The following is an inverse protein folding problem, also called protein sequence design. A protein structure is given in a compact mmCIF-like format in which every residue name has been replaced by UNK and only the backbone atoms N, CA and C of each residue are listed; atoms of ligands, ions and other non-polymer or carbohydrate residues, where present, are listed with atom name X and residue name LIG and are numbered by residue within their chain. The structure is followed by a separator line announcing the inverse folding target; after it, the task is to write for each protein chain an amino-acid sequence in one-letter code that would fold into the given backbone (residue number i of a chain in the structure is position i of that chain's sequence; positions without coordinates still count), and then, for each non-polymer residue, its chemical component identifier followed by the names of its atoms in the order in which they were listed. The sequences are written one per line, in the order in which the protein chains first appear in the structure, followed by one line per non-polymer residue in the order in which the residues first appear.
data_IF_962237662909
#
_entry.id   IF_962237662909
#
_cell.length_a   1.000
_cell.length_b   1.000
_cell.length_c   1.000
_cell.angle_alpha   90.00
_cell.angle_beta   90.00
_cell.angle_gamma   90.00
#
_symmetry.space_group_name_H-M   'P 1'
#
loop_
_entity.id
_entity.type
_entity.pdbx_description
1 polymer ?
#
# COMPACT_ATOMS: atom_id res chain seq x y z
N UNK A 1 32.36 12.53 1.52
CA UNK A 1 31.56 11.74 0.25
C UNK A 1 31.08 12.49 -1.16
N UNK A 2 31.09 12.33 -1.86
CA UNK A 2 30.73 12.60 -3.11
C UNK A 2 29.88 13.83 -3.41
N UNK A 3 29.71 15.17 -4.04
CA UNK A 3 28.96 16.10 -3.79
C UNK A 3 27.73 15.30 -4.97
N UNK A 4 26.30 15.31 -4.25
CA UNK A 4 25.57 14.61 -5.09
C UNK A 4 24.90 15.27 -5.75
N UNK A 5 23.67 14.84 -6.62
CA UNK A 5 22.66 15.64 -7.93
C UNK A 5 21.31 16.17 -6.90
N UNK A 6 20.71 17.29 -6.78
CA UNK A 6 19.89 17.92 -6.27
C UNK A 6 18.48 17.46 -6.86
N UNK A 7 17.34 17.64 -6.55
CA UNK A 7 16.27 18.02 -6.55
C UNK A 7 15.09 18.55 -6.51
N UNK A 8 13.86 18.53 -7.09
CA UNK A 8 13.07 19.63 -6.08
C UNK A 8 12.30 18.46 -5.62
N UNK A 9 11.80 18.91 -4.71
CA UNK A 9 11.43 18.46 -3.59
C UNK A 9 9.74 18.57 -3.32
N UNK A 10 8.70 18.00 -3.47
CA UNK A 10 7.44 18.31 -3.15
C UNK A 10 7.17 17.36 -2.20
N UNK A 11 6.66 17.62 -0.87
CA UNK A 11 5.67 16.33 -0.04
C UNK A 11 3.98 17.11 -0.11
N UNK A 12 3.62 15.43 -0.77
CA UNK A 12 2.72 15.48 -1.31
C UNK A 12 1.35 14.46 -0.50
N UNK A 13 1.51 14.43 0.62
CA UNK A 13 1.26 13.82 2.00
C UNK A 13 -0.08 14.18 2.72
N UNK A 14 -0.25 15.81 2.34
CA UNK A 14 -0.93 16.31 3.04
C UNK A 14 -2.34 15.63 3.04
N UNK A 15 -3.21 14.77 2.15
CA UNK A 15 -4.29 14.04 2.29
C UNK A 15 -4.20 12.84 3.28
N UNK A 16 -2.99 12.52 3.62
CA UNK A 16 -3.03 11.17 4.62
C UNK A 16 -2.85 11.69 6.24
N UNK A 17 -2.79 13.39 6.46
CA UNK A 17 -2.53 13.90 7.68
C UNK A 17 -4.25 13.92 7.74
N UNK A 18 -4.18 13.20 9.58
CA UNK A 18 -5.62 13.21 10.10
C UNK A 18 -5.75 14.95 10.78
N UNK A 19 -6.77 15.45 10.22
CA UNK A 19 -7.48 17.06 10.65
C UNK A 19 -7.85 16.82 12.05
N UNK A 20 -8.33 15.86 12.60
CA UNK A 20 -9.10 15.27 13.45
C UNK A 20 -8.54 14.17 13.95
N UNK A 21 -9.04 14.20 15.22
CA UNK A 21 -8.72 12.42 15.40
C UNK A 21 -10.43 11.87 16.64
N UNK A 22 -11.35 12.20 15.51
CA UNK A 22 -12.74 11.23 16.29
C UNK A 22 -13.30 9.97 15.18
N UNK A 23 -12.98 9.76 16.86
CA UNK A 23 -13.42 7.91 16.42
C UNK A 23 -14.47 7.23 16.73
N UNK A 24 -15.74 7.82 16.41
CA UNK A 24 -16.96 8.09 17.48
C UNK A 24 -18.07 8.04 16.10
N UNK A 25 -17.47 7.56 14.91
CA UNK A 25 -17.93 7.95 13.21
C UNK A 25 -17.85 6.58 12.75
N UNK A 26 -19.03 5.78 12.61
CA UNK A 26 -19.39 4.80 11.68
C UNK A 26 -18.56 4.87 9.83
N UNK A 27 -18.22 3.71 9.57
CA UNK A 27 -17.81 3.46 8.42
C UNK A 27 -18.52 3.30 7.24
N UNK A 28 -19.40 3.41 7.35
CA UNK A 28 -20.33 3.51 6.45
C UNK A 28 -20.68 5.15 5.42
N UNK A 29 -20.04 6.10 5.86
CA UNK A 29 -19.73 7.49 5.24
C UNK A 29 -18.30 7.23 4.20
N UNK A 30 -17.27 6.90 4.71
CA UNK A 30 -16.16 6.01 3.71
C UNK A 30 -17.00 5.10 2.91
N UNK A 31 -17.90 4.40 2.76
CA UNK A 31 -18.13 3.58 1.63
C UNK A 31 -18.75 4.72 0.69
N UNK A 32 -19.99 5.04 1.44
CA UNK A 32 -21.03 6.37 0.75
C UNK A 32 -19.68 6.81 -0.28
N UNK A 33 -18.68 7.50 0.38
CA UNK A 33 -17.59 8.65 -0.29
C UNK A 33 -17.05 8.17 -1.30
N UNK A 34 -16.35 6.96 -0.23
CA UNK A 34 -15.64 6.43 -1.97
C UNK A 34 -16.54 6.20 -3.38
N UNK A 35 -17.80 5.61 -3.27
CA UNK A 35 -18.89 4.88 -4.11
C UNK A 35 -19.29 6.20 -5.07
N UNK A 36 -19.57 7.37 -4.54
CA UNK A 36 -19.94 8.61 -4.71
C UNK A 36 -18.76 9.06 -6.15
N UNK A 37 -17.83 8.86 -5.50
CA UNK A 37 -16.11 9.75 -5.84
C UNK A 37 -16.40 8.70 -6.92
N UNK A 38 -16.30 7.58 -7.16
CA UNK A 38 -15.66 6.63 -8.02
C UNK A 38 -16.72 6.21 -9.21
N UNK A 39 -17.71 6.22 -8.77
CA UNK A 39 -18.96 6.80 -9.97
C UNK A 39 -19.26 7.91 -10.60
N UNK A 40 -18.67 9.02 -10.35
CA UNK A 40 -18.15 10.22 -10.70
C UNK A 40 -16.67 9.86 -11.75
N UNK A 41 -16.24 8.85 -11.51
CA UNK A 41 -14.93 8.71 -12.50
C UNK A 41 -14.95 7.82 -13.39
N UNK A 42 -16.03 6.74 -13.24
CA UNK A 42 -16.16 5.67 -13.88
C UNK A 42 -17.14 5.92 -15.39
N UNK A 43 -18.27 6.73 -14.35
CA UNK A 43 -19.14 6.77 -15.40
C UNK A 43 -18.65 7.64 -16.70
N UNK A 44 -18.33 8.33 -17.07
CA UNK A 44 -17.61 8.85 -18.42
C UNK A 44 -16.92 7.73 -18.83
N UNK A 45 -16.24 6.93 -18.37
CA UNK A 45 -15.00 6.10 -19.05
C UNK A 45 -15.83 5.03 -19.50
N UNK A 46 -17.04 4.43 -18.72
CA UNK A 46 -17.90 3.54 -18.83
C UNK A 46 -18.46 4.00 -20.18
N UNK A 47 -19.12 4.74 -20.87
CA UNK A 47 -19.68 5.43 -21.42
C UNK A 47 -18.89 5.64 -22.87
N UNK A 48 -17.62 6.17 -23.24
CA UNK A 48 -16.69 5.68 -23.65
C UNK A 48 -16.31 4.72 -24.27
N UNK A 49 -16.05 3.74 -22.98
CA UNK A 49 -15.69 2.24 -23.96
C UNK A 49 -17.08 1.34 -24.09
N UNK A 50 -18.33 1.74 -23.62
CA UNK A 50 -19.19 0.31 -23.94
C UNK A 50 -20.93 1.70 -24.51
N UNK A 51 -20.35 2.30 -25.05
CA UNK A 51 -21.25 3.70 -25.64
C UNK A 51 -22.27 4.46 -24.98
N UNK A 52 -22.87 5.32 -25.35
CA UNK A 52 -24.16 5.85 -24.62
C UNK A 52 -25.57 5.39 -25.17
N UNK A 53 -25.56 4.16 -25.73
CA UNK A 53 -26.83 3.29 -25.63
C UNK A 53 -27.02 2.35 -24.91
N UNK A 54 -25.75 2.14 -23.77
CA UNK A 54 -25.89 1.52 -22.40
C UNK A 54 -26.26 1.87 -21.35
N UNK A 55 -27.64 1.94 -20.54
CA UNK A 55 -27.54 3.06 -19.50
C UNK A 55 -27.25 2.88 -18.56
N UNK A 56 -26.41 3.61 -17.83
CA UNK A 56 -25.70 3.63 -16.26
C UNK A 56 -26.90 3.40 -15.49
N UNK A 57 -27.17 2.53 -14.78
CA UNK A 57 -28.82 2.65 -13.76
C UNK A 57 -28.26 2.05 -12.51
N UNK A 58 -29.07 2.10 -11.12
CA UNK A 58 -28.85 1.57 -9.86
C UNK A 58 -29.32 0.96 -9.89
N UNK A 59 -28.88 -0.27 -8.64
CA UNK A 59 -29.35 -1.48 -8.30
C UNK A 59 -31.13 -1.56 -8.13
N UNK A 60 -31.41 -0.67 -7.70
CA UNK A 60 -33.00 -0.59 -6.85
C UNK A 60 -33.53 -0.26 -8.43
N UNK A 61 -33.41 0.90 -9.76
CA UNK A 61 -33.84 0.27 -10.95
C UNK A 61 -34.13 -1.14 -11.60
N UNK A 62 -33.37 -2.16 -11.48
CA UNK A 62 -33.40 -3.32 -12.12
C UNK A 62 -34.91 -4.10 -11.12
N UNK A 63 -35.26 -3.50 -10.55
CA UNK A 63 -36.56 -4.03 -9.69
C UNK A 63 -37.53 -4.46 -10.74
N UNK A 64 -38.21 -5.35 -11.10
CA UNK A 64 -39.32 -5.75 -12.20
C UNK A 64 -39.66 -5.41 -13.45
N UNK A 65 -38.13 -5.24 -13.92
CA UNK A 65 -37.76 -5.41 -15.29
C UNK A 65 -36.89 -6.58 -15.37
N UNK A 66 -37.60 -7.64 -16.83
CA UNK A 66 -36.97 -8.33 -17.61
C UNK A 66 -35.75 -8.38 -18.23
N UNK A 67 -34.84 -8.64 -18.76
CA UNK A 67 -33.61 -8.41 -19.72
C UNK A 67 -33.13 -7.18 -20.02
N UNK A 68 -32.62 -6.53 -18.94
CA UNK A 68 -32.11 -5.24 -18.92
C UNK A 68 -31.21 -5.35 -19.13
N UNK A 69 -30.33 -5.18 -20.06
CA UNK A 69 -28.75 -4.72 -20.47
C UNK A 69 -28.24 -3.24 -20.12
N UNK A 70 -27.68 -3.37 -19.27
CA UNK A 70 -27.26 -1.85 -18.84
C UNK A 70 -25.83 -2.08 -18.03
N UNK A 71 -25.29 -0.66 -17.80
CA UNK A 71 -23.92 -0.60 -16.87
C UNK A 71 -24.13 -0.32 -14.78
N UNK A 72 -23.58 -1.49 -14.59
CA UNK A 72 -24.01 -0.97 -13.27
C UNK A 72 -22.69 -0.26 -12.28
N UNK A 73 -22.44 0.67 -11.55
CA UNK A 73 -21.36 0.78 -10.87
C UNK A 73 -21.54 0.71 -9.07
N UNK A 74 -21.19 -0.15 -8.77
CA UNK A 74 -21.06 -0.57 -7.17
C UNK A 74 -19.90 -1.07 -6.84
N UNK A 75 -19.99 -1.13 -5.38
CA UNK A 75 -18.83 -1.34 -4.71
C UNK A 75 -18.95 -2.71 -4.68
N UNK A 76 -17.74 -3.66 -4.81
CA UNK A 76 -17.73 -4.99 -4.68
C UNK A 76 -17.50 -5.72 -2.94
N UNK A 77 -18.45 -6.30 -2.75
CA UNK A 77 -18.28 -7.26 -1.71
C UNK A 77 -18.08 -8.80 -2.17
N UNK A 78 -17.19 -9.15 -1.46
CA UNK A 78 -16.73 -10.53 -1.26
C UNK A 78 -16.99 -11.41 -0.37
N UNK A 79 -17.96 -12.14 -0.13
CA UNK A 79 -18.34 -13.14 0.79
C UNK A 79 -17.36 -14.37 0.86
N UNK A 80 -16.51 -14.66 2.19
CA UNK A 80 -15.85 -15.75 2.00
C UNK A 80 -15.80 -15.85 3.72
N UNK A 81 -16.17 -17.94 3.39
CA UNK A 81 -16.60 -18.11 4.50
C UNK A 81 -15.41 -17.94 5.55
N UNK A 82 -14.27 -18.04 5.88
CA UNK A 82 -13.25 -18.11 6.14
C UNK A 82 -13.05 -16.96 6.80
N UNK A 83 -13.14 -15.52 6.62
CA UNK A 83 -12.68 -14.21 6.69
C UNK A 83 -13.02 -14.71 8.25
N UNK A 84 -12.06 -13.77 9.03
CA UNK A 84 -12.48 -13.60 10.60
C UNK A 84 -13.73 -13.06 11.00
N UNK A 85 -14.05 -13.46 12.38
CA UNK A 85 -15.14 -12.92 12.94
C UNK A 85 -15.06 -12.38 14.07
N UNK A 86 -15.19 -10.78 14.74
CA UNK A 86 -14.85 -10.61 15.98
C UNK A 86 -16.50 -12.03 17.06
N UNK A 87 -17.45 -11.77 16.25
CA UNK A 87 -18.59 -12.53 16.63
C UNK A 87 -18.91 -13.83 16.70
N UNK A 88 -18.00 -14.71 15.76
CA UNK A 88 -17.35 -15.68 16.05
C UNK A 88 -16.00 -16.30 17.11
N UNK A 89 -15.68 -15.47 17.32
CA UNK A 89 -14.30 -16.02 18.13
C UNK A 89 -15.06 -15.52 19.56
N UNK A 90 -15.80 -14.39 19.78
CA UNK A 90 -16.80 -14.25 21.31
C UNK A 90 -17.41 -15.35 21.45
N UNK A 91 -18.39 -16.21 20.30
CA UNK A 91 -19.11 -17.00 20.34
C UNK A 91 -18.52 -18.15 21.06
N UNK A 92 -17.17 -18.63 20.17
CA UNK A 92 -16.12 -19.70 20.44
C UNK A 92 -15.38 -19.69 21.62
N UNK A 93 -14.94 -18.65 21.97
CA UNK A 93 -14.39 -18.35 23.50
C UNK A 93 -14.68 -19.21 25.04
N UNK A 94 -15.84 -19.47 24.54
CA UNK A 94 -16.32 -20.37 25.94
C UNK A 94 -16.51 -21.85 25.91
N UNK A 95 -15.82 -22.22 24.70
CA UNK A 95 -15.96 -23.57 23.89
C UNK A 95 -14.98 -24.30 23.21
N UNK A 96 -14.10 -23.09 22.80
CA UNK A 96 -13.12 -24.31 21.79
C UNK A 96 -11.46 -23.39 22.16
N UNK A 97 -10.34 -24.75 22.12
CA UNK A 97 -9.16 -23.64 21.94
C UNK A 97 -8.80 -22.91 20.56
N UNK A 98 -8.21 -21.80 20.51
CA UNK A 98 -8.02 -20.95 19.46
C UNK A 98 -7.66 -21.28 18.59
N UNK A 99 -8.07 -21.82 17.28
CA UNK A 99 -7.47 -22.21 15.99
C UNK A 99 -6.82 -21.71 15.08
N UNK A 100 -5.24 -21.76 14.60
CA UNK A 100 -4.21 -21.61 14.34
C UNK A 100 -4.90 -20.06 13.28
N UNK A 101 -4.42 -18.98 13.24
CA UNK A 101 -4.94 -17.88 12.08
C UNK A 101 -4.65 -18.20 11.12
N UNK A 102 -5.45 -18.10 10.30
CA UNK A 102 -5.52 -18.55 8.53
C UNK A 102 -4.62 -17.51 7.73
N UNK A 103 -3.60 -18.02 7.23
CA UNK A 103 -2.58 -16.72 6.52
C UNK A 103 -3.46 -16.51 5.02
N UNK A 104 -4.14 -17.15 4.71
CA UNK A 104 -5.10 -16.90 3.65
C UNK A 104 -6.37 -17.42 3.92
N UNK A 105 -7.75 -16.88 3.74
CA UNK A 105 -8.83 -17.12 3.89
C UNK A 105 -9.80 -16.85 2.22
N UNK A 106 -9.11 -16.76 1.20
CA UNK A 106 -9.94 -17.08 -0.10
C UNK A 106 -9.86 -18.39 -0.69
N UNK A 107 -11.42 -18.94 -0.81
CA UNK A 107 -11.81 -20.01 -1.64
C UNK A 107 -12.56 -19.76 -3.03
N UNK A 108 -12.03 -20.97 -3.29
CA UNK A 108 -13.07 -20.41 -5.70
C UNK A 108 -14.43 -20.33 -5.17
N UNK A 109 -14.67 -20.97 -4.00
CA UNK A 109 -16.60 -20.74 -3.87
C UNK A 109 -17.06 -19.39 -2.83
N UNK A 110 -15.94 -18.73 -3.04
CA UNK A 110 -16.42 -17.45 -2.39
C UNK A 110 -17.33 -17.08 -3.66
N UNK A 111 -17.98 -15.86 -2.94
CA UNK A 111 -19.57 -15.29 -3.30
C UNK A 111 -19.16 -13.65 -4.00
N UNK A 112 -19.07 -13.04 -5.36
CA UNK A 112 -18.97 -11.57 -5.32
C UNK A 112 -20.32 -11.15 -5.59
N UNK A 113 -20.47 -10.04 -4.47
CA UNK A 113 -21.17 -9.39 -4.40
C UNK A 113 -21.26 -7.62 -5.07
N UNK A 114 -22.21 -7.13 -6.23
CA UNK A 114 -21.74 -5.22 -6.13
C UNK A 114 -22.79 -4.75 -5.92
N UNK A 115 -22.44 -4.15 -4.60
CA UNK A 115 -23.29 -3.18 -3.70
C UNK A 115 -23.30 -1.57 -3.89
N UNK A 116 -24.67 -1.32 -4.05
CA UNK A 116 -24.87 0.20 -4.18
C UNK A 116 -25.59 1.30 -2.57
N UNK A 117 -26.20 2.44 -3.07
CA UNK A 117 -26.34 2.71 -1.68
C UNK A 117 -27.50 1.71 -0.90
N UNK A 118 -28.84 1.32 -1.96
CA UNK A 118 -29.56 0.70 -1.27
C UNK A 118 -29.95 -0.77 -1.48
N UNK A 119 -29.00 -1.43 -2.20
CA UNK A 119 -29.47 -2.74 -2.81
C UNK A 119 -28.06 -3.48 -3.02
N UNK A 120 -27.92 -4.63 -3.45
CA UNK A 120 -26.97 -5.52 -3.72
C UNK A 120 -27.72 -6.75 -4.75
N UNK A 121 -26.56 -6.73 -5.26
CA UNK A 121 -26.86 -7.88 -6.55
C UNK A 121 -25.73 -9.02 -6.85
N UNK A 122 -25.79 -10.05 -6.75
CA UNK A 122 -24.47 -10.83 -6.87
C UNK A 122 -24.64 -11.21 -8.23
N UNK A 123 -22.75 -11.18 -8.59
CA UNK A 123 -22.15 -11.19 -10.27
C UNK A 123 -21.86 -13.06 -10.16
N UNK A 124 -21.74 -13.26 -11.74
CA UNK A 124 -21.40 -14.37 -12.38
C UNK A 124 -21.26 -14.04 -13.75
N UNK A 125 -20.71 -15.19 -14.34
CA UNK A 125 -20.44 -14.64 -15.47
C UNK A 125 -18.69 -15.25 -15.60
N UNK A 126 -18.76 -16.26 -16.71
CA UNK A 126 -17.11 -16.92 -16.84
C UNK A 126 -15.78 -15.45 -17.24
N UNK A 127 -16.02 -14.39 -17.35
CA UNK A 127 -15.24 -13.37 -16.99
C UNK A 127 -15.03 -12.83 -15.66
N UNK A 128 -15.94 -13.53 -14.43
CA UNK A 128 -15.79 -13.00 -13.31
C UNK A 128 -14.18 -13.68 -12.61
N UNK A 129 -13.53 -13.07 -12.66
CA UNK A 129 -12.29 -13.65 -12.05
C UNK A 129 -12.52 -13.68 -10.29
N UNK A 130 -13.34 -14.21 -9.19
CA UNK A 130 -14.12 -13.65 -8.15
C UNK A 130 -12.58 -13.61 -7.37
N UNK A 131 -11.95 -15.06 -7.77
CA UNK A 131 -10.97 -15.27 -6.73
C UNK A 131 -9.86 -14.12 -6.71
N UNK A 132 -9.42 -13.29 -7.84
CA UNK A 132 -9.08 -12.26 -7.66
C UNK A 132 -9.32 -10.88 -7.16
N UNK A 133 -10.77 -10.61 -7.23
CA UNK A 133 -11.21 -9.58 -6.35
C UNK A 133 -11.57 -9.67 -4.70
N UNK A 134 -11.25 -8.49 -4.66
CA UNK A 134 -11.37 -7.74 -3.22
C UNK A 134 -12.53 -7.40 -2.57
N UNK A 135 -13.40 -7.03 -1.52
CA UNK A 135 -13.95 -6.34 -1.01
C UNK A 135 -13.97 -4.87 -1.06
N UNK A 136 -14.42 -3.78 -1.08
CA UNK A 136 -14.49 -2.78 -1.11
C UNK A 136 -13.43 -1.76 -2.41
N UNK A 137 -12.95 -2.76 -3.44
CA UNK A 137 -13.19 -1.98 -4.99
C UNK A 137 -14.32 -1.67 -5.95
N UNK A 138 -14.40 -0.56 -6.14
CA UNK A 138 -15.41 -0.02 -6.55
C UNK A 138 -14.78 -0.14 -8.30
N UNK A 139 -15.68 -0.87 -9.27
CA UNK A 139 -16.11 -1.19 -10.62
C UNK A 139 -17.10 -0.79 -11.13
N UNK A 140 -16.89 -0.82 -12.72
CA UNK A 140 -18.41 -0.78 -13.41
C UNK A 140 -18.55 -2.01 -14.35
N UNK A 141 -19.85 -2.68 -14.23
CA UNK A 141 -19.81 -3.98 -15.02
C UNK A 141 -20.92 -3.70 -15.78
N UNK A 142 -20.48 -4.17 -16.87
CA UNK A 142 -21.68 -4.30 -18.19
C UNK A 142 -22.43 -5.92 -18.20
N UNK A 143 -23.53 -5.70 -18.42
CA UNK A 143 -24.36 -7.01 -18.84
C UNK A 143 -26.15 -7.01 -18.79
N UNK A 144 -26.70 -8.17 -18.20
CA UNK A 144 -28.04 -8.17 -17.77
C UNK A 144 -28.22 -9.05 -16.30
N UNK A 145 -29.71 -8.76 -15.96
CA UNK A 145 -30.31 -9.74 -15.28
C UNK A 145 -30.82 -11.30 -15.63
N UNK A 146 -30.65 -12.10 -14.70
CA UNK A 146 -31.27 -13.12 -15.25
C UNK A 146 -32.48 -13.59 -14.48
N UNK A 147 -33.34 -14.84 -14.47
CA UNK A 147 -34.68 -15.17 -14.11
C UNK A 147 -34.18 -15.82 -12.44
N UNK A 148 -32.89 -15.77 -12.10
CA UNK A 148 -32.85 -15.90 -10.64
C UNK A 148 -32.22 -14.97 -10.00
N UNK A 149 -32.27 -14.02 -10.31
CA UNK A 149 -31.66 -12.71 -9.89
C UNK A 149 -30.43 -12.15 -9.86
N UNK A 150 -29.76 -13.14 -10.40
CA UNK A 150 -28.44 -12.46 -10.38
C UNK A 150 -28.28 -11.72 -11.61
N UNK A 151 -26.96 -11.11 -11.81
CA UNK A 151 -26.07 -10.30 -12.98
C UNK A 151 -25.42 -10.92 -13.53
N UNK A 152 -25.46 -11.50 -14.99
CA UNK A 152 -24.36 -11.98 -16.02
C UNK A 152 -23.49 -10.72 -16.78
N UNK A 153 -21.95 -10.85 -15.88
CA UNK A 153 -21.07 -10.22 -16.31
C UNK A 153 -20.37 -10.19 -17.82
N UNK A 154 -20.26 -9.94 -18.59
CA UNK A 154 -20.34 -9.10 -20.17
C UNK A 154 -18.94 -9.09 -19.99
N UNK A 155 -18.47 -7.63 -19.07
CA UNK A 155 -17.48 -6.73 -19.62
C UNK A 155 -17.23 -5.87 -17.80
N UNK A 156 -16.16 -5.74 -17.84
CA UNK A 156 -15.98 -5.14 -16.80
C UNK A 156 -14.79 -3.51 -16.73
N UNK A 157 -15.04 -2.75 -16.15
CA UNK A 157 -14.26 -1.35 -15.74
C UNK A 157 -13.51 -0.80 -14.67
N UNK A 158 -12.11 -0.89 -14.53
CA UNK A 158 -11.53 -0.35 -13.30
C UNK A 158 -11.40 0.94 -13.84
N UNK A 159 -11.06 2.27 -12.66
CA UNK A 159 -10.78 2.99 -13.17
C UNK A 159 -9.44 3.36 -13.79
N UNK A 160 -8.81 2.52 -13.11
CA UNK A 160 -6.70 2.38 -14.26
C UNK A 160 -6.27 3.67 -13.90
N UNK A 161 -6.67 3.95 -12.27
CA UNK A 161 -6.11 5.33 -11.79
C UNK A 161 -6.43 6.79 -12.34
N UNK A 162 -5.92 7.69 -11.80
CA UNK A 162 -6.15 9.15 -12.73
C UNK A 162 -5.25 9.35 -14.17
N UNK A 163 -4.90 10.55 -14.19
CA UNK A 163 -4.53 11.04 -15.21
C UNK A 163 -2.47 11.10 -14.66
N UNK A 164 -1.69 10.85 -15.86
CA UNK A 164 -0.49 10.84 -15.34
C UNK A 164 0.32 12.14 -15.97
N UNK A 165 0.78 13.30 -15.09
CA UNK A 165 1.47 13.90 -15.82
C UNK A 165 2.96 13.33 -16.76
N UNK A 166 3.16 13.61 -17.76
CA UNK A 166 4.06 13.28 -19.17
C UNK A 166 5.61 13.71 -18.20
N UNK A 167 6.32 12.82 -18.04
CA UNK A 167 7.70 12.95 -17.42
C UNK A 167 8.49 13.80 -18.82
N UNK A 168 9.50 14.95 -18.42
CA UNK A 168 10.62 15.26 -19.25
C UNK A 168 11.73 14.67 -19.74
N UNK A 169 12.10 14.09 -20.57
CA UNK A 169 13.80 14.07 -20.61
C UNK A 169 14.28 14.28 -19.63
N UNK A 170 14.95 14.13 -18.88
CA UNK A 170 16.69 15.07 -18.36
C UNK A 170 17.57 14.19 -18.74
N UNK A 171 18.61 14.46 -19.58
CA UNK A 171 19.96 14.00 -20.12
C UNK A 171 20.84 13.52 -18.80
N UNK A 172 20.58 13.24 -17.06
CA UNK A 172 20.66 12.88 -16.22
C UNK A 172 20.25 11.58 -15.11
N UNK A 173 20.73 10.86 -15.28
CA UNK A 173 20.42 9.81 -14.45
C UNK A 173 20.41 9.86 -12.31
N UNK A 174 19.22 9.90 -12.03
CA UNK A 174 19.02 10.30 -10.65
C UNK A 174 18.38 9.52 -10.07
N UNK A 175 18.95 8.79 -8.95
CA UNK A 175 18.59 7.46 -8.17
C UNK A 175 17.93 7.42 -6.66
N UNK A 176 16.62 7.11 -6.97
CA UNK A 176 15.75 6.78 -5.78
C UNK A 176 16.16 5.52 -5.29
N UNK A 177 16.72 6.04 -3.93
CA UNK A 177 16.67 4.08 -3.10
C UNK A 177 15.67 4.07 -2.04
N UNK A 178 15.00 2.77 -2.29
CA UNK A 178 14.12 2.46 -1.33
C UNK A 178 14.40 0.81 -0.62
N UNK A 179 14.53 1.15 0.46
CA UNK A 179 14.55 0.12 1.89
C UNK A 179 13.40 0.37 2.62
N UNK A 180 13.35 -1.13 2.97
CA UNK A 180 11.99 -1.30 3.81
C UNK A 180 12.76 -2.34 5.50
N UNK A 181 11.95 -2.21 5.99
CA UNK A 181 12.62 -3.49 7.02
C UNK A 181 13.45 -3.79 8.25
N UNK A 182 14.38 -2.38 8.54
CA UNK A 182 15.43 -2.32 8.79
C UNK A 182 15.23 -3.22 10.06
N UNK A 183 14.44 -3.47 10.77
CA UNK A 183 14.01 -3.87 11.85
C UNK A 183 14.93 -3.84 13.22
N UNK A 184 15.39 -2.29 13.35
CA UNK A 184 16.66 -2.35 13.86
C UNK A 184 16.87 -2.94 15.78
N UNK A 185 15.89 -4.16 15.84
CA UNK A 185 16.15 -4.53 17.62
C UNK A 185 16.85 -5.74 16.85
N UNK A 186 16.69 -6.13 15.64
CA UNK A 186 17.55 -7.30 15.14
C UNK A 186 18.70 -7.04 14.53
N UNK A 187 19.40 -5.93 14.36
CA UNK A 187 20.45 -5.39 13.31
C UNK A 187 21.53 -6.18 13.42
N UNK A 188 21.79 -6.83 14.62
CA UNK A 188 22.71 -7.49 15.45
C UNK A 188 22.93 -8.42 14.67
N UNK A 189 22.08 -9.55 13.72
CA UNK A 189 21.82 -10.60 12.58
C UNK A 189 21.86 -9.94 11.29
N UNK A 190 21.93 -9.16 11.49
CA UNK A 190 22.86 -8.76 9.61
C UNK A 190 23.62 -6.98 9.41
N UNK A 191 24.51 -7.25 10.72
CA UNK A 191 25.22 -6.04 10.73
C UNK A 191 26.35 -5.45 9.66
N UNK A 192 26.94 -6.80 9.05
CA UNK A 192 27.56 -6.68 8.17
C UNK A 192 26.77 -6.00 6.50
N UNK A 193 25.78 -6.76 6.46
CA UNK A 193 25.01 -6.38 5.16
C UNK A 193 24.61 -4.81 5.61
N UNK A 194 23.97 -4.29 6.56
CA UNK A 194 23.81 -3.08 7.14
C UNK A 194 24.88 -2.22 6.35
N UNK A 195 26.40 -2.59 7.00
CA UNK A 195 27.94 -2.04 6.79
C UNK A 195 28.23 -1.93 5.74
N UNK A 196 27.95 -2.63 4.66
CA UNK A 196 28.08 -2.67 3.58
C UNK A 196 26.96 -1.84 2.59
N UNK A 197 25.65 -1.90 2.61
CA UNK A 197 25.16 -1.09 2.47
C UNK A 197 25.70 0.41 2.45
N UNK A 198 25.90 0.90 3.75
CA UNK A 198 26.38 2.50 4.17
C UNK A 198 27.48 2.43 3.73
N UNK A 199 28.72 1.31 3.05
CA UNK A 199 29.60 1.84 2.57
C UNK A 199 29.50 2.18 0.80
N UNK A 200 28.31 1.28 0.27
CA UNK A 200 27.80 1.58 -1.13
C UNK A 200 27.16 3.41 -1.10
N UNK A 201 26.18 3.12 -0.26
CA UNK A 201 26.15 4.48 -0.03
C UNK A 201 26.59 5.92 -0.23
N UNK A 202 28.00 5.23 0.30
CA UNK A 202 28.93 6.56 0.21
C UNK A 202 29.83 6.59 -0.71
N UNK A 203 29.60 5.43 -1.77
CA UNK A 203 30.37 5.36 -3.19
C UNK A 203 31.50 4.71 -2.00
N UNK A 204 32.15 4.08 -1.49
CA UNK A 204 33.45 3.16 -1.47
C UNK A 204 33.63 2.44 -1.88
N UNK A 205 32.81 1.73 -2.58
CA UNK A 205 33.10 0.74 -3.58
C UNK A 205 33.52 0.86 -4.89
N UNK A 206 33.71 2.20 -4.79
CA UNK A 206 34.37 2.78 -6.33
C UNK A 206 32.88 2.98 -7.31
N UNK A 207 32.14 2.79 -6.69
CA UNK A 207 31.02 3.31 -7.38
C UNK A 207 30.49 5.07 -6.84
N UNK A 208 31.25 5.92 -6.62
CA UNK A 208 31.22 7.38 -6.40
C UNK A 208 30.58 7.77 -7.28
N UNK A 209 30.42 7.49 -8.69
CA UNK A 209 29.50 8.02 -10.10
C UNK A 209 28.01 7.82 -9.36
N UNK A 210 27.99 6.31 -9.14
CA UNK A 210 26.55 5.86 -9.15
C UNK A 210 25.74 6.68 -7.25
N UNK A 211 26.55 6.79 -6.57
CA UNK A 211 26.44 7.01 -5.12
C UNK A 211 26.22 8.87 -5.40
N UNK A 212 26.54 9.66 -6.29
CA UNK A 212 26.86 11.03 -6.86
C UNK A 212 25.78 11.13 -7.46
N UNK A 213 24.51 10.78 -7.86
CA UNK A 213 23.55 10.61 -8.40
C UNK A 213 22.39 9.95 -7.74
N UNK A 214 22.50 9.65 -6.31
CA UNK A 214 21.61 9.31 -5.18
C UNK A 214 20.84 10.58 -5.06
N UNK A 215 19.56 10.46 -5.29
CA UNK A 215 18.59 12.17 -4.96
C UNK A 215 18.03 11.64 -3.41
N UNK A 216 17.81 10.84 -3.22
CA UNK A 216 17.01 10.59 -2.11
C UNK A 216 16.89 9.06 -1.29
N UNK A 217 16.64 9.19 -0.20
CA UNK A 217 16.69 7.71 0.53
C UNK A 217 15.42 7.41 1.16
N UNK A 218 14.30 6.15 0.95
CA UNK A 218 12.84 6.24 1.34
C UNK A 218 13.27 5.15 2.35
N UNK A 219 13.05 5.20 3.39
CA UNK A 219 12.57 4.15 4.53
C UNK A 219 11.05 3.79 4.97
N UNK A 220 10.75 2.34 3.96
CA UNK A 220 9.39 2.19 3.96
C UNK A 220 8.72 1.51 4.85
N UNK A 221 8.90 1.82 6.24
CA UNK A 221 8.12 0.83 7.03
C UNK A 221 8.75 -0.21 8.27
N UNK A 222 8.83 -0.39 9.09
CA UNK A 222 9.34 -1.91 9.79
C UNK A 222 10.45 -1.27 10.24
N UNK A 223 11.13 0.32 10.71
CA UNK A 223 12.60 0.52 11.03
C UNK A 223 12.72 0.33 12.17
N UNK A 224 11.58 0.40 13.06
CA UNK A 224 12.27 -0.05 14.22
C UNK A 224 12.38 -1.87 14.80
N UNK A 225 10.96 -1.84 14.60
CA UNK A 225 10.15 -3.83 14.55
C UNK A 225 9.95 -4.33 13.32
N UNK A 226 9.79 -4.82 12.80
CA UNK A 226 8.98 -6.02 11.90
C UNK A 226 8.12 -7.08 12.18
N UNK A 227 7.78 -7.22 13.68
CA UNK A 227 6.92 -8.49 14.19
C UNK A 227 6.22 -7.94 15.32
N UNK A 228 5.22 -8.39 15.69
CA UNK A 228 4.02 -8.36 16.89
C UNK A 228 4.88 -8.90 17.81
N UNK A 229 5.49 -7.91 19.22
CA UNK A 229 5.53 -8.72 20.30
C UNK A 229 4.52 -9.85 20.67
N UNK A 230 5.73 -10.48 20.91
CA UNK A 230 5.14 -11.90 21.28
C UNK A 230 4.43 -11.58 22.93
N UNK A 231 3.31 -12.00 22.82
CA UNK A 231 2.35 -12.09 24.08
C UNK A 231 2.61 -13.51 24.61
N UNK A 232 3.33 -13.54 25.79
CA UNK A 232 3.87 -14.66 26.76
C UNK A 232 2.71 -14.55 27.97
N UNK A 233 1.85 -15.35 27.92
CA UNK A 233 0.71 -15.23 29.02
C UNK A 233 1.48 -15.34 30.36
N UNK A 234 2.55 -15.43 30.69
CA UNK A 234 3.60 -16.00 32.39
C UNK A 234 4.24 -14.94 32.97
N UNK A 235 4.81 -13.50 32.06
CA UNK A 235 6.05 -13.26 32.71
C UNK A 235 5.82 -12.04 32.76
N UNK A 236 4.54 -10.97 33.41
CA UNK A 236 4.17 -9.88 32.56
C UNK A 236 4.73 -8.58 33.14
N UNK A 237 5.93 -8.26 34.03
CA UNK A 237 6.32 -6.54 33.91
C UNK A 237 7.67 -6.66 33.66
N UNK A 238 8.84 -7.81 34.09
CA UNK A 238 10.03 -7.30 33.20
C UNK A 238 10.31 -7.52 31.83
N UNK A 239 9.59 -8.35 31.16
CA UNK A 239 9.66 -8.71 29.77
C UNK A 239 9.11 -7.66 29.14
N UNK A 240 8.02 -6.78 29.50
CA UNK A 240 7.30 -5.48 29.18
C UNK A 240 8.38 -3.95 29.50
N UNK A 241 9.06 -4.47 29.98
CA UNK A 241 9.98 -3.23 30.85
C UNK A 241 11.28 -3.33 30.11
N UNK A 242 11.99 -4.50 29.65
CA UNK A 242 13.06 -5.02 28.85
C UNK A 242 12.35 -4.64 27.26
N UNK A 243 11.12 -5.03 26.85
CA UNK A 243 10.70 -5.03 25.33
C UNK A 243 10.62 -2.88 25.02
N UNK A 244 10.63 -2.46 26.24
CA UNK A 244 10.49 -1.15 26.01
C UNK A 244 11.51 0.07 25.56
N UNK A 245 12.71 -0.89 26.89
CA UNK A 245 14.19 -0.31 26.67
C UNK A 245 14.79 -0.73 25.43
N UNK A 246 14.61 -1.51 24.97
CA UNK A 246 15.00 -1.66 24.05
C UNK A 246 14.45 -1.28 22.78
N UNK A 247 13.09 -1.16 22.52
CA UNK A 247 12.74 -0.25 21.80
C UNK A 247 13.49 1.32 21.46
N UNK A 248 13.26 1.94 22.76
CA UNK A 248 14.08 3.20 22.85
C UNK A 248 15.27 2.98 22.44
N UNK A 249 16.29 2.18 22.93
CA UNK A 249 18.24 1.90 22.51
C UNK A 249 17.82 1.88 20.98
N UNK A 250 16.76 1.23 20.01
CA UNK A 250 17.07 0.91 18.60
C UNK A 250 16.29 2.46 18.28
N UNK A 251 15.69 3.25 18.30
CA UNK A 251 15.00 4.11 18.15
C UNK A 251 16.26 5.03 18.09
N UNK A 252 17.24 5.50 19.82
CA UNK A 252 18.28 6.03 19.35
C UNK A 252 19.28 5.81 18.52
N UNK A 253 19.55 4.08 18.67
CA UNK A 253 20.62 4.06 17.44
C UNK A 253 20.27 4.61 15.84
N UNK A 254 18.58 4.80 15.27
CA UNK A 254 18.45 4.76 14.22
C UNK A 254 18.57 6.00 14.30
N UNK A 255 18.22 7.20 15.17
CA UNK A 255 18.06 8.70 14.85
C UNK A 255 19.79 9.27 14.70
N UNK A 256 20.40 8.53 15.12
CA UNK A 256 22.16 8.88 14.84
C UNK A 256 22.12 8.12 13.38
N UNK A 257 21.45 7.45 13.23
CA UNK A 257 21.78 6.82 11.48
C UNK A 257 20.92 7.53 10.70
N UNK A 258 20.10 7.87 11.05
CA UNK A 258 19.77 8.94 9.74
C UNK A 258 20.31 10.37 9.90
N UNK A 259 20.69 10.47 11.20
CA UNK A 259 21.17 11.88 11.47
C UNK A 259 22.58 12.16 10.46
N UNK A 260 23.21 10.96 10.72
CA UNK A 260 24.82 11.08 9.67
C UNK A 260 24.33 10.83 8.36
N UNK A 261 23.08 9.91 8.05
CA UNK A 261 22.81 9.96 6.54
C UNK A 261 22.55 11.35 6.04
N UNK A 262 21.43 11.68 6.83
CA UNK A 262 20.41 13.53 6.45
C UNK A 262 21.47 14.02 6.10
N UNK A 263 22.63 14.15 6.72
CA UNK A 263 24.01 15.64 6.29
C UNK A 263 24.71 15.27 5.02
N UNK A 264 24.31 14.37 4.03
CA UNK A 264 24.66 14.06 3.22
C UNK A 264 23.66 13.56 1.80
N UNK A 265 22.18 12.75 1.90
CA UNK A 265 21.23 12.38 1.39
C UNK A 265 20.05 12.76 2.01
N UNK A 266 19.17 13.23 1.27
CA UNK A 266 17.89 13.60 1.78
C UNK A 266 17.39 12.22 2.33
N UNK A 267 16.41 11.80 3.71
CA UNK A 267 16.03 10.65 4.08
C UNK A 267 14.74 11.14 5.01
N UNK A 268 13.47 9.96 4.25
CA UNK A 268 12.37 10.34 4.60
C UNK A 268 11.98 9.00 4.93
N UNK A 269 11.55 8.61 6.28
CA UNK A 269 10.75 7.70 6.74
C UNK A 269 9.62 7.86 7.11
N UNK A 270 8.69 6.48 6.62
CA UNK A 270 6.97 6.18 7.18
C UNK A 270 6.89 5.37 7.91
N UNK A 271 6.34 5.48 8.89
CA UNK A 271 5.80 4.04 9.95
C UNK A 271 5.50 2.75 9.18
N UNK A 272 5.39 1.87 9.67
CA UNK A 272 5.55 0.52 9.58
C UNK A 272 3.96 -0.23 10.65
N UNK A 273 4.09 -1.45 10.33
CA UNK A 273 2.86 -2.13 10.97
C UNK A 273 3.05 -2.27 12.63
N UNK A 274 4.32 -2.31 12.44
CA UNK A 274 5.05 -2.53 13.87
C UNK A 274 5.79 -1.93 14.51
N UNK A 275 6.15 -0.73 14.12
CA UNK A 275 6.61 0.51 14.50
C UNK A 275 5.88 1.56 15.78
N UNK A 276 6.37 2.75 16.57
CA UNK A 276 5.57 2.85 17.14
C UNK A 276 4.82 4.18 16.83
N UNK A 277 3.87 3.81 16.11
CA UNK A 277 2.66 4.89 15.55
C UNK A 277 1.74 4.65 15.68
N UNK A 278 0.76 5.04 15.52
CA UNK A 278 -1.05 4.64 15.26
C UNK A 278 -0.99 3.20 14.22
N UNK A 279 -1.73 2.29 14.57
CA UNK A 279 -2.11 0.96 14.04
C UNK A 279 -2.95 1.14 12.70
N UNK A 280 -3.77 2.15 12.45
CA UNK A 280 -5.16 2.14 11.27
C UNK A 280 -4.10 3.43 10.69
N UNK A 281 -4.69 2.77 9.18
CA UNK A 281 -4.07 3.68 8.20
C UNK A 281 -5.32 4.96 8.39
N UNK A 282 -4.42 6.04 7.21
CA UNK A 282 -3.52 6.46 7.20
C UNK A 282 -2.44 6.40 8.53
N UNK A 283 -1.38 6.07 8.93
CA UNK A 283 -0.43 6.30 9.78
C UNK A 283 0.56 7.64 9.78
N UNK A 284 0.09 7.73 11.21
CA UNK A 284 1.08 9.34 10.74
C UNK A 284 2.68 9.32 11.05
N UNK A 285 3.01 10.59 10.53
CA UNK A 285 4.54 10.67 10.64
C UNK A 285 4.93 10.10 12.82
N UNK A 286 5.96 9.56 12.73
CA UNK A 286 6.90 9.51 13.34
C UNK A 286 7.24 10.70 14.49
N UNK A 287 6.80 11.04 15.50
CA UNK A 287 6.61 12.32 16.74
C UNK A 287 8.09 12.22 16.40
N UNK A 288 8.80 14.24 16.09
CA UNK A 288 10.36 14.43 16.30
C UNK A 288 10.62 13.96 17.53
N UNK A 289 10.12 13.79 18.90
CA UNK A 289 11.15 13.34 20.03
C UNK A 289 11.30 11.97 19.84
N UNK A 290 10.95 10.98 18.54
CA UNK A 290 11.97 10.31 18.70
C UNK A 290 13.70 9.98 18.18
N UNK A 291 13.49 11.68 17.47
CA UNK A 291 14.61 11.67 16.45
C UNK A 291 15.35 13.36 16.86
N UNK A 292 15.68 13.26 18.03
CA UNK A 292 15.91 14.59 17.98
C UNK A 292 17.23 15.36 17.88
N UNK A 293 18.24 14.36 16.93
CA UNK A 293 19.68 14.67 16.52
C UNK A 293 18.69 14.66 14.49
N UNK A 294 18.16 13.94 14.11
CA UNK A 294 17.92 14.34 13.16
C UNK A 294 16.58 14.65 12.65
N UNK A 295 16.06 15.24 13.47
CA UNK A 295 14.64 16.02 13.25
C UNK A 295 15.20 17.32 13.18
N UNK A 296 16.24 17.91 13.38
CA UNK A 296 17.01 19.37 13.61
C UNK A 296 17.31 19.15 11.36
N UNK A 297 17.78 18.33 11.19
CA UNK A 297 18.44 18.34 9.55
C UNK A 297 16.94 18.64 8.86
N UNK A 298 17.15 19.89 7.59
CA UNK A 298 16.05 19.91 6.91
C UNK A 298 15.55 18.74 5.81
N UNK A 299 16.87 18.04 5.56
CA UNK A 299 17.16 16.76 4.61
C UNK A 299 16.14 15.42 5.55
N UNK A 300 15.54 15.62 6.60
CA UNK A 300 15.26 14.23 7.13
C UNK A 300 13.94 14.84 7.62
N UNK A 301 13.04 13.57 7.01
CA UNK A 301 11.34 13.81 7.19
C UNK A 301 11.10 12.57 7.80
N UNK A 302 9.92 12.51 8.75
CA UNK A 302 9.29 11.52 9.61
C UNK A 302 8.27 12.08 8.53
N UNK A 303 7.60 11.01 7.61
CA UNK A 303 6.15 11.22 6.70
C UNK A 303 5.04 10.29 7.02
N UNK A 304 4.19 10.48 6.75
CA UNK A 304 2.81 9.10 7.12
C UNK A 304 3.20 7.99 5.86
N UNK A 305 2.57 7.06 6.05
CA UNK A 305 1.91 5.97 5.26
C UNK A 305 0.34 5.79 5.29
N UNK A 306 -0.05 5.94 3.98
CA UNK A 306 0.92 5.95 2.74
C UNK A 306 1.63 7.68 2.39
N UNK A 307 3.08 7.19 1.71
CA UNK A 307 3.54 8.10 1.79
C UNK A 307 3.63 8.55 0.18
N UNK A 308 3.19 10.21 -0.49
CA UNK A 308 2.99 10.35 -1.73
C UNK A 308 3.99 11.51 -1.80
N UNK A 309 4.77 11.51 -2.83
CA UNK A 309 5.93 13.31 -2.59
C UNK A 309 6.14 13.32 -4.36
N UNK A 310 6.98 14.49 -4.71
CA UNK A 310 7.08 14.81 -6.17
C UNK A 310 8.82 14.81 -6.15
N UNK A 311 9.78 14.06 -7.07
CA UNK A 311 10.88 14.37 -7.26
C UNK A 311 11.26 15.23 -8.67
N UNK A 312 10.98 16.20 -8.93
CA UNK A 312 11.24 16.69 -10.11
C UNK A 312 9.90 16.81 -10.60
N UNK A 313 9.47 15.95 -11.51
CA UNK A 313 8.19 15.91 -12.34
C UNK A 313 7.95 14.48 -11.75
N UNK A 314 8.69 13.84 -11.19
CA UNK A 314 8.03 11.85 -11.29
C UNK A 314 7.12 12.02 -9.59
N UNK A 315 6.16 12.36 -10.04
CA UNK A 315 5.16 11.80 -8.78
C UNK A 315 5.48 9.91 -8.03
N UNK A 316 5.99 10.10 -6.97
CA UNK A 316 6.52 9.10 -6.20
C UNK A 316 5.12 8.57 -5.29
N UNK A 317 4.60 7.27 -5.01
CA UNK A 317 3.66 6.71 -4.12
C UNK A 317 4.15 5.52 -3.61
N UNK A 318 3.71 5.58 -2.21
CA UNK A 318 4.03 4.09 -1.81
C UNK A 318 3.16 4.04 -0.31
N UNK A 319 3.25 2.78 0.07
CA UNK A 319 3.13 2.31 1.70
C UNK A 319 4.42 1.70 2.29
N UNK A 320 4.09 1.17 3.61
CA UNK A 320 4.77 0.18 4.35
C UNK A 320 4.05 -1.52 3.71
N UNK A 321 3.65 -1.15 3.20
CA UNK A 321 3.05 -2.72 2.66
C UNK A 321 1.61 -3.69 3.22
N UNK A 322 1.30 -2.98 3.92
CA UNK A 322 0.15 -3.69 4.53
C UNK A 322 -1.10 -3.97 4.12
N UNK A 323 -1.50 -2.91 2.99
CA UNK A 323 -2.06 -2.87 1.81
C UNK A 323 -2.20 -4.51 0.81
N UNK A 324 -0.94 -4.40 0.61
CA UNK A 324 -0.45 -5.88 -0.70
C UNK A 324 -0.62 -6.91 0.54
N UNK A 325 -0.39 -6.45 1.79
CA UNK A 325 -0.53 -8.32 2.41
C UNK A 325 -1.53 -8.48 2.55
N UNK A 326 -2.13 -7.77 3.15
CA UNK A 326 -3.88 -8.13 3.24
C UNK A 326 -4.69 -8.33 2.09
N UNK A 327 -4.40 -8.02 0.91
CA UNK A 327 -4.71 -8.31 -0.08
C UNK A 327 -4.50 -9.59 -0.85
N UNK A 328 -3.60 -10.19 -0.34
CA UNK A 328 -3.05 -11.58 -0.38
C UNK A 328 -3.25 -12.44 0.70
N UNK A 329 -4.12 -12.27 2.18
CA UNK A 329 -5.02 -12.73 2.83
C UNK A 329 -6.53 -12.73 2.46
N UNK A 330 -6.87 -11.95 1.28
CA UNK A 330 -8.50 -12.13 0.77
C UNK A 330 -8.42 -12.59 -0.48
N UNK A 331 -7.30 -12.80 -1.39
CA UNK A 331 -7.57 -13.22 -2.26
C UNK A 331 -6.75 -13.99 -2.83
N UNK A 332 -7.15 -14.54 -3.88
CA UNK A 332 -5.65 -15.76 -4.51
C UNK A 332 -4.85 -15.08 -5.46
N UNK A 333 -4.21 -13.64 -5.24
CA UNK A 333 -3.33 -13.37 -5.73
C UNK A 333 -1.91 -13.88 -5.40
N UNK A 334 -1.44 -14.21 -6.79
CA UNK A 334 0.09 -14.80 -6.80
C UNK A 334 1.32 -14.38 -5.81
N UNK A 335 1.28 -13.36 -5.91
CA UNK A 335 2.23 -12.24 -5.37
C UNK A 335 2.11 -10.85 -5.20
N UNK A 336 2.87 -10.45 -3.85
CA UNK A 336 3.17 -8.81 -3.66
C UNK A 336 2.41 -8.28 -5.09
N UNK A 337 3.40 -8.21 -6.10
CA UNK A 337 3.92 -7.59 -7.14
C UNK A 337 2.29 -7.27 -8.00
N UNK A 338 1.51 -8.37 -7.77
CA UNK A 338 0.04 -9.01 -8.51
C UNK A 338 -0.92 -7.59 -7.90
N UNK A 339 -0.53 -7.89 -6.27
CA UNK A 339 -1.48 -7.29 -5.86
C UNK A 339 -1.27 -6.01 -5.72
N UNK A 340 0.21 -5.07 -5.36
CA UNK A 340 0.13 -3.50 -5.80
C UNK A 340 -0.51 -3.34 -7.52
N UNK A 341 0.03 -4.36 -8.47
CA UNK A 341 -1.19 -3.76 -9.61
C UNK A 341 -2.98 -3.83 -9.15
N UNK A 342 -2.90 -4.41 -9.14
CA UNK A 342 -4.70 -4.47 -8.63
C UNK A 342 -4.89 -3.38 -8.28
N UNK A 343 -3.84 -2.72 -6.65
CA UNK A 343 -4.47 -1.56 -5.96
C UNK A 343 -4.30 -0.58 -6.99
N UNK A 344 -3.62 -0.25 -8.08
CA UNK A 344 -3.36 0.52 -8.87
C UNK A 344 -4.53 0.46 -10.00
N UNK A 345 -4.62 -0.46 -10.74
CA UNK A 345 -5.34 -0.87 -11.60
C UNK A 345 -7.26 -0.74 -11.06
N UNK A 346 -7.02 -0.75 -9.96
CA UNK A 346 -8.55 -0.66 -9.22
C UNK A 346 -8.43 1.11 -8.46
N UNK A 347 -7.74 1.76 -8.80
CA UNK A 347 -7.40 3.08 -8.67
C UNK A 347 -7.69 3.49 -7.28
N UNK A 348 -7.01 2.57 -6.44
CA UNK A 348 -7.04 2.30 -4.65
C UNK A 348 -6.12 1.79 -4.10
N UNK A 349 -5.53 2.75 -2.79
CA UNK A 349 -4.25 2.07 -2.21
C UNK A 349 -4.72 1.26 -1.13
N UNK A 350 -5.92 1.17 -0.70
CA UNK A 350 -5.86 0.53 0.41
C UNK A 350 -7.47 -0.32 0.18
N UNK A 351 -8.29 -0.76 -0.87
CA UNK A 351 -9.27 -1.19 -0.75
C UNK A 351 -10.22 -1.69 0.09
N UNK A 352 -9.57 -2.76 0.12
CA UNK A 352 -9.60 -3.98 2.01
C UNK A 352 -9.98 -2.57 3.03
N UNK A 353 -9.97 -1.53 3.67
CA UNK A 353 -9.93 -0.88 4.29
C UNK A 353 -11.45 -0.14 4.03
N UNK A 354 -12.52 -0.08 5.51
CA UNK A 354 -11.94 -0.70 6.22
C UNK A 354 -12.43 -2.12 7.14
N UNK A 355 -12.92 -3.04 6.03
CA UNK A 355 -13.38 -4.21 6.10
C UNK A 355 -12.50 -5.27 7.06
N UNK A 356 -11.03 -5.28 6.44
CA UNK A 356 -10.22 -6.73 6.61
C UNK A 356 -8.69 -5.51 7.26
N UNK A 357 -8.60 -4.33 6.58
CA UNK A 357 -7.66 -3.25 7.06
C UNK A 357 -7.88 -2.59 7.57
N UNK A 358 -7.70 -2.30 8.91
CA UNK A 358 -8.19 -1.39 9.84
C UNK A 358 -7.26 0.35 9.21
N UNK A 359 -8.62 1.22 9.00
CA UNK A 359 -7.98 2.72 8.60
C UNK A 359 -9.38 3.43 9.76
N UNK A 360 -9.02 4.95 9.93
CA UNK A 360 -9.61 6.03 10.27
C UNK A 360 -10.91 5.98 9.56
N UNK A 361 -11.90 6.44 10.29
CA UNK A 361 -13.77 6.34 9.88
C UNK A 361 -13.49 8.14 9.39
N UNK A 362 -13.45 7.78 8.19
CA UNK A 362 -13.59 9.36 7.30
C UNK A 362 -15.02 9.52 7.37
N UNK A 363 -15.44 10.53 6.85
CA UNK A 363 -16.71 10.76 6.78
C UNK A 363 -16.97 11.73 5.47
N UNK A 364 -15.81 12.55 5.65
CA UNK A 364 -16.46 13.75 3.55
C UNK A 364 -15.53 13.34 2.91
N UNK A 365 -14.70 12.17 3.15
CA UNK A 365 -13.36 11.98 2.01
C UNK A 365 -12.93 10.67 2.33
N UNK A 366 -12.67 9.82 1.05
CA UNK A 366 -11.49 8.65 0.73
C UNK A 366 -10.15 9.23 0.50
N UNK A 367 -9.35 9.39 1.35
CA UNK A 367 -7.97 9.69 0.95
C UNK A 367 -6.88 8.72 -0.16
N UNK A 368 -7.66 7.57 -0.22
CA UNK A 368 -7.31 6.43 -0.56
C UNK A 368 -7.09 6.06 -2.29
N UNK A 369 -8.50 7.00 -2.73
CA UNK A 369 -8.68 6.80 -4.07
C UNK A 369 -7.43 7.66 -5.00
N UNK A 370 -7.00 7.11 -5.71
CA UNK A 370 -5.75 7.45 -6.97
C UNK A 370 -6.43 8.15 -7.79
N UNK A 371 -6.19 10.13 -7.31
CA UNK A 371 -6.66 10.63 -8.47
C UNK A 371 -5.52 11.48 -9.34
N UNK A 372 -4.46 11.17 -9.26
CA UNK A 372 -3.25 11.04 -10.52
C UNK A 372 -2.21 9.57 -10.19
N UNK A 373 -2.12 9.15 -11.19
CA UNK A 373 -1.63 8.29 -11.20
C UNK A 373 -0.21 8.19 -11.29
N UNK A 374 0.88 7.87 -10.26
CA UNK A 374 1.92 7.73 -9.76
C UNK A 374 3.19 6.92 -10.71
N UNK A 375 4.28 7.86 -11.14
CA UNK A 375 5.10 7.38 -11.90
C UNK A 375 5.92 6.02 -11.15
N UNK A 376 6.23 6.21 -9.60
CA UNK A 376 6.91 5.00 -8.90
C UNK A 376 5.72 4.57 -8.07
N UNK A 377 5.32 3.51 -8.14
CA UNK A 377 4.10 2.94 -7.19
C UNK A 377 5.26 2.11 -6.51
N UNK A 378 5.64 1.78 -5.31
CA UNK A 378 5.79 0.66 -4.25
C UNK A 378 5.28 0.16 -2.99
N UNK A 379 5.56 -0.74 -2.48
CA UNK A 379 5.09 -1.49 -1.68
C UNK A 379 6.34 -1.80 -0.44
N UNK A 380 6.34 -1.46 0.65
CA UNK A 380 7.55 -1.99 1.74
C UNK A 380 7.48 -3.13 2.28
N UNK A 381 8.27 -3.64 3.19
CA UNK A 381 8.23 -5.24 3.78
C UNK A 381 7.71 -6.25 3.11
N UNK A 382 7.58 -6.21 1.71
CA UNK A 382 7.93 -7.41 0.65
C UNK A 382 8.58 -8.77 1.15
N UNK A 383 7.78 -9.94 0.62
CA UNK A 383 8.87 -11.06 0.92
C UNK A 383 10.24 -11.01 0.15
N UNK A 384 10.54 -10.62 -1.30
CA UNK A 384 10.98 -11.06 -1.87
C UNK A 384 11.10 -9.66 -2.79
N UNK A 385 12.03 -9.06 -4.01
CA UNK A 385 11.95 -8.09 -4.57
C UNK A 385 11.31 -8.65 -5.90
N UNK A 386 10.38 -7.56 -6.16
CA UNK A 386 9.86 -8.07 -7.39
C UNK A 386 9.74 -5.87 -8.16
N UNK A 387 9.73 -6.02 -9.19
CA UNK A 387 9.46 -4.92 -10.45
C UNK A 387 8.57 -5.26 -11.35
N UNK A 388 8.25 -4.52 -11.79
CA UNK A 388 7.29 -4.50 -13.06
C UNK A 388 7.22 -2.88 -14.07
N UNK A 389 7.60 -2.59 -15.43
CA UNK A 389 6.68 -1.41 -15.88
C UNK A 389 5.48 -1.52 -16.20
N UNK A 390 4.63 -1.13 -15.28
CA UNK A 390 3.13 -1.15 -15.55
C UNK A 390 2.62 -0.39 -16.85
N UNK A 391 2.14 -0.35 -18.13
CA UNK A 391 1.09 0.41 -19.13
C UNK A 391 0.07 -0.30 -18.61
N UNK A 392 -1.09 1.12 -18.96
CA UNK A 392 -2.02 1.10 -18.76
C UNK A 392 -3.14 1.60 -19.88
N UNK A 393 -4.36 0.84 -20.43
CA UNK A 393 -4.68 1.03 -21.58
C UNK A 393 -4.53 2.50 -22.08
N UNK A 394 -4.19 3.61 -21.57
CA UNK A 394 -3.87 4.61 -21.66
C UNK A 394 -2.74 5.21 -22.11
N UNK A 395 -1.91 4.30 -22.26
CA UNK A 395 -0.24 4.77 -22.17
C UNK A 395 0.20 5.28 -21.14
N UNK A 396 -0.38 5.52 -20.30
CA UNK A 396 0.58 5.87 -18.79
C UNK A 396 1.41 4.29 -18.09
N UNK A 397 2.51 5.29 -18.14
CA UNK A 397 3.64 4.05 -17.50
C UNK A 397 4.02 4.30 -15.92
N UNK A 398 3.80 3.32 -15.45
CA UNK A 398 4.19 3.25 -13.92
C UNK A 398 5.22 1.96 -13.12
N UNK A 399 6.20 2.16 -12.74
CA UNK A 399 7.31 1.34 -12.54
C UNK A 399 6.41 0.88 -11.04
N UNK A 400 6.29 -0.13 -10.70
CA UNK A 400 5.38 -0.91 -9.49
C UNK A 400 7.59 -1.01 -8.88
N UNK A 401 7.24 -1.57 -7.64
CA UNK A 401 8.55 -2.13 -6.61
C UNK A 401 8.01 -2.38 -5.56
N UNK A 402 8.00 -3.73 -5.24
CA UNK A 402 7.72 -4.70 -3.97
C UNK A 402 9.16 -4.47 -3.74
N UNK A 403 9.22 -3.51 -2.38
CA UNK A 403 10.76 -3.28 -1.46
C UNK A 403 10.50 -4.18 -0.57
N UNK A 404 11.81 -5.29 -0.93
CA UNK A 404 12.03 -6.50 0.31
C UNK A 404 12.05 -6.11 1.76
N UNK A 405 11.76 -6.77 3.03
CA UNK A 405 12.04 -6.14 4.00
C UNK A 405 13.94 -6.94 4.40
N UNK A 406 14.74 -5.65 4.67
CA UNK A 406 16.07 -5.30 4.46
C UNK A 406 16.27 -6.62 5.55
N UNK A 407 15.82 -6.55 6.83
CA UNK A 407 16.63 -7.63 7.79
C UNK A 407 16.61 -9.38 7.29
N UNK A 408 15.68 -9.44 6.60
CA UNK A 408 15.07 -10.97 5.67
C UNK A 408 16.15 -10.76 4.63
N UNK A 409 16.32 -10.11 3.05
CA UNK A 409 16.93 -9.77 2.09
C UNK A 409 18.31 -9.28 1.98
N UNK A 410 18.42 -8.47 2.97
CA UNK A 410 19.96 -7.58 2.98
C UNK A 410 19.50 -6.81 1.79
N UNK A 411 18.72 -6.33 1.37
CA UNK A 411 18.97 -5.76 -0.07
C UNK A 411 18.14 -4.84 -0.33
N UNK A 412 18.15 -3.66 -1.29
CA UNK A 412 17.36 -2.32 -1.28
C UNK A 412 16.97 -2.41 -2.98
N UNK A 413 15.58 -1.34 -3.25
CA UNK A 413 15.39 -1.10 -4.50
C UNK A 413 16.08 -0.01 -4.83
N UNK A 414 16.76 0.35 -6.16
CA UNK A 414 16.77 1.53 -6.96
C UNK A 414 16.41 2.01 -7.87
N UNK A 415 15.85 2.92 -8.35
CA UNK A 415 14.56 3.55 -9.13
C UNK A 415 15.44 4.57 -9.66
N UNK A 416 15.79 4.18 -11.18
CA UNK A 416 16.12 5.89 -12.15
C UNK A 416 14.54 6.43 -12.16
N UNK A 417 14.63 7.80 -11.77
CA UNK A 417 13.90 8.26 -11.96
C UNK A 417 13.69 8.92 -13.55
N UNK A 418 14.39 8.91 -14.30
CA UNK A 418 14.99 9.56 -15.83
C UNK A 418 14.23 8.14 -16.74
N UNK A 419 14.61 6.68 -16.65
CA UNK A 419 14.06 5.49 -17.32
C UNK A 419 12.94 5.17 -16.73
N UNK A 420 12.51 5.23 -14.85
CA UNK A 420 12.37 4.45 -14.97
C UNK A 420 12.70 2.89 -14.55
N UNK A 421 13.52 2.73 -15.29
CA UNK A 421 14.17 1.33 -14.75
C UNK A 421 14.71 1.15 -13.10
N UNK A 422 14.57 0.20 -12.40
CA UNK A 422 14.63 -0.64 -11.03
C UNK A 422 15.13 -1.81 -11.35
N UNK A 423 16.15 -1.71 -10.32
CA UNK A 423 17.11 -2.91 -9.78
C UNK A 423 17.33 -2.91 -8.41
N UNK A 424 17.05 -4.55 -7.94
CA UNK A 424 18.08 -4.54 -6.91
C UNK A 424 19.76 -4.33 -6.41
N UNK A 425 20.12 -4.00 -5.09
CA UNK A 425 21.26 -3.92 -4.52
C UNK A 425 21.30 -5.02 -3.27
N UNK A 426 21.72 -6.25 -3.24
CA UNK A 426 22.06 -7.38 -2.70
C UNK A 426 23.48 -7.29 -2.10
N UNK A 427 23.16 -6.76 -0.29
CA UNK A 427 24.68 -6.96 0.61
C UNK A 427 24.23 -8.25 1.48
N UNK A 428 23.96 -9.37 1.11
CA UNK A 428 24.31 -10.84 1.84
C UNK A 428 25.76 -11.29 1.77
N UNK A 429 26.41 -11.48 3.47
CA UNK A 429 27.26 -12.41 2.64
C UNK A 429 26.88 -13.62 2.68
N UNK A 430 27.37 -14.53 1.76
CA UNK A 430 27.85 -16.02 2.00
C UNK A 430 28.65 -16.30 3.33
N UNK A 431 28.27 -17.81 4.02
CA UNK A 431 28.87 -17.40 4.90
C UNK A 431 29.20 -19.13 4.44
N UNK A 432 30.47 -18.84 4.19
CA UNK A 432 31.28 -20.29 4.38
C UNK A 432 31.46 -21.08 4.87
#
# INVERSE_FOLDING_TARGET
MAQRRETNYENLSAQFRLKAHDYQKQFCHLYAHRLAEMTRLLSPLAQEKWGRQEPIKKLCELRGEQDVHCILIGTIYKHQAHKPSILRDISEENQLAPQPPRQNYSEPEDKVVLEDELQRVRLQGELLQSQLMATGVVCAVLGGTDSEGFFNVEDMLYYESGPQKPLKAKNSSRLLVLVSGLDQLQAHTFADALNLFQYWLAGSFGNGKEAGSMVRLIVAGNSVRASAVAHVPTLQVARTQANANDTVQAVTQLDKWFAAWARSLPVDILPGAYDPANFMLPQQPFHKCMFPEAAKLSSFQAVTNPYSCRLDETLVLGTAGQNVSDLLRSTSLSSALEALRCTLKWGHVAPTAPDTLACYPYIDSDPFILRECPHVYFAGNCDSFETDLHESSSGQRTRLVCVPSFSRTQSVAVVDLETLACRQVNFSVESD
#
